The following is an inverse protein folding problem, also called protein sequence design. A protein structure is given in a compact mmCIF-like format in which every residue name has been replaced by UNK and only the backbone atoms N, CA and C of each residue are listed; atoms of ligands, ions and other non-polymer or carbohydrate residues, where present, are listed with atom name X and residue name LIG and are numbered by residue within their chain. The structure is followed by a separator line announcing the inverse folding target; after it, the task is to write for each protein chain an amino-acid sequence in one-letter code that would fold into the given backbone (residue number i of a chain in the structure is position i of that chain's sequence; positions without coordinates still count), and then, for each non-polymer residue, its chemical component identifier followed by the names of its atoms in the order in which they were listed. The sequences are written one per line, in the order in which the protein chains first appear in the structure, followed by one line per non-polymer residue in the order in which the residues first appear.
data_IF_476808514803
#
_entry.id   IF_476808514803
#
_cell.length_a   1.000
_cell.length_b   1.000
_cell.length_c   1.000
_cell.angle_alpha   90.00
_cell.angle_beta   90.00
_cell.angle_gamma   90.00
#
_symmetry.space_group_name_H-M   'P 1'
#
loop_
_entity.id
_entity.type
_entity.pdbx_description
1 polymer ?
#
# COMPACT_ATOMS: atom_id res chain seq x y z
N UNK A 1 -1.39 14.02 -3.05
CA UNK A 1 -0.52 12.92 -3.26
C UNK A 1 0.00 11.92 -2.67
N UNK A 2 -0.72 11.08 -3.10
CA UNK A 2 0.13 10.01 -2.24
C UNK A 2 1.00 9.30 -3.26
N UNK A 3 2.46 8.55 -2.67
CA UNK A 3 3.60 8.59 -3.43
C UNK A 3 4.01 6.84 -3.39
N UNK A 4 3.90 6.60 -3.78
CA UNK A 4 4.60 5.05 -4.37
C UNK A 4 5.82 5.11 -4.80
N UNK A 5 6.63 4.17 -4.18
CA UNK A 5 8.02 3.91 -4.40
C UNK A 5 8.36 2.68 -4.81
N UNK A 6 9.03 2.29 -6.20
CA UNK A 6 8.58 1.36 -6.53
C UNK A 6 10.49 1.10 -6.79
N UNK A 7 11.07 -0.14 -6.19
CA UNK A 7 12.46 -0.49 -6.85
C UNK A 7 12.33 -1.51 -7.67
N UNK A 8 12.96 -1.44 -8.85
CA UNK A 8 13.61 -2.28 -10.14
C UNK A 8 15.19 -2.40 -10.16
N UNK A 9 15.54 -4.06 -9.89
CA UNK A 9 17.09 -4.23 -10.29
C UNK A 9 17.94 -3.27 -9.72
N UNK A 10 17.81 -2.62 -8.51
CA UNK A 10 18.74 -1.48 -8.12
C UNK A 10 18.67 -0.10 -8.83
N UNK A 11 17.39 -0.07 -9.15
CA UNK A 11 17.12 1.40 -9.64
C UNK A 11 15.47 1.88 -9.23
N UNK A 12 15.61 3.06 -8.51
CA UNK A 12 14.46 3.61 -8.29
C UNK A 12 13.64 4.55 -8.93
N UNK A 13 12.23 4.16 -9.53
CA UNK A 13 11.26 4.33 -10.81
C UNK A 13 10.45 5.31 -9.51
N UNK A 14 10.19 6.68 -10.00
CA UNK A 14 9.66 7.40 -9.14
C UNK A 14 8.53 8.03 -10.31
N UNK A 15 7.35 7.96 -9.66
CA UNK A 15 6.07 8.40 -10.65
C UNK A 15 5.35 9.31 -9.66
N UNK A 16 4.98 10.10 -9.89
CA UNK A 16 3.99 11.52 -9.58
C UNK A 16 1.93 11.41 -10.04
N UNK A 17 1.45 10.56 -9.13
CA UNK A 17 0.11 10.34 -9.61
C UNK A 17 -0.94 10.18 -8.42
N UNK A 18 -1.82 10.15 -8.41
CA UNK A 18 -2.79 9.54 -7.68
C UNK A 18 -2.51 7.74 -8.14
N UNK A 19 -2.64 7.22 -6.87
CA UNK A 19 -2.17 5.59 -7.26
C UNK A 19 -3.77 4.52 -7.51
N UNK A 20 -4.97 5.25 -7.27
CA UNK A 20 -5.93 4.54 -7.95
C UNK A 20 -6.02 4.64 -9.43
N UNK A 21 -4.98 5.60 -9.75
CA UNK A 21 -5.39 5.59 -11.65
C UNK A 21 -3.87 4.93 -12.24
N UNK A 22 -3.01 4.73 -11.26
CA UNK A 22 -1.55 4.33 -11.18
C UNK A 22 -1.34 2.85 -12.35
N UNK A 23 -1.29 3.22 -12.97
CA UNK A 23 -0.55 1.64 -13.92
C UNK A 23 0.55 1.25 -13.63
N UNK A 24 1.03 0.18 -13.09
CA UNK A 24 2.06 -0.31 -12.84
C UNK A 24 2.36 -1.59 -13.77
N UNK A 25 1.46 -2.03 -14.77
CA UNK A 25 1.83 -3.13 -15.84
C UNK A 25 3.32 -2.78 -16.43
N UNK A 26 3.87 -1.38 -17.05
CA UNK A 26 5.37 -0.94 -17.15
C UNK A 26 6.32 -1.99 -16.31
N UNK A 27 6.42 -2.69 -15.07
CA UNK A 27 7.46 -2.47 -14.15
C UNK A 27 7.00 -4.05 -13.65
N UNK A 28 6.12 -5.25 -14.41
CA UNK A 28 5.56 -6.28 -14.21
C UNK A 28 6.81 -7.18 -14.19
N UNK A 29 6.48 -8.24 -13.22
CA UNK A 29 8.13 -9.42 -13.23
C UNK A 29 9.42 -8.41 -13.19
N UNK A 30 9.51 -7.51 -13.55
CA UNK A 30 10.98 -6.66 -12.71
C UNK A 30 11.48 -5.77 -11.83
N UNK A 31 10.49 -6.21 -10.76
CA UNK A 31 10.69 -5.38 -9.94
C UNK A 31 10.84 -6.48 -8.45
N UNK A 32 11.88 -5.79 -7.53
CA UNK A 32 12.56 -6.81 -6.64
C UNK A 32 11.91 -6.26 -5.43
N UNK A 33 11.51 -4.85 -5.57
CA UNK A 33 10.62 -4.35 -4.35
C UNK A 33 9.54 -3.31 -4.43
N UNK A 34 8.30 -3.85 -4.05
CA UNK A 34 7.56 -2.67 -4.06
C UNK A 34 7.14 -2.23 -2.59
N UNK A 35 7.50 -0.54 -2.69
CA UNK A 35 7.60 -0.05 -0.86
C UNK A 35 6.21 1.00 -1.11
N UNK A 36 5.85 1.39 -0.29
CA UNK A 36 5.18 2.69 0.25
C UNK A 36 4.53 3.02 1.85
N UNK A 37 4.44 3.64 2.11
CA UNK A 37 3.26 4.37 3.15
C UNK A 37 1.82 4.68 2.42
N UNK A 38 0.65 3.58 2.99
CA UNK A 38 -0.84 4.08 2.89
C UNK A 38 -1.38 4.95 3.64
N UNK A 39 -2.13 4.69 3.69
CA UNK A 39 -2.85 6.18 4.48
C UNK A 39 -2.93 5.84 5.35
N UNK A 40 -2.47 6.46 6.88
CA UNK A 40 -3.05 6.26 8.11
C UNK A 40 -3.82 6.55 8.88
N UNK A 41 -4.87 7.42 8.42
CA UNK A 41 -6.02 8.11 9.22
C UNK A 41 -6.80 6.99 9.04
N UNK A 42 -7.31 6.25 8.33
CA UNK A 42 -8.22 4.48 8.78
C UNK A 42 -8.06 3.68 10.01
N UNK A 43 -6.89 4.13 10.14
CA UNK A 43 -6.25 3.31 11.64
C UNK A 43 -5.76 3.53 12.63
N UNK A 44 -5.34 5.70 12.30
CA UNK A 44 -4.77 6.54 13.30
C UNK A 44 -5.52 6.28 14.60
N UNK A 45 -4.73 6.30 15.75
CA UNK A 45 -5.43 6.80 17.15
C UNK A 45 -6.31 8.04 17.54
N UNK A 46 -5.47 8.88 16.31
CA UNK A 46 -6.29 10.49 16.19
C UNK A 46 -7.35 10.24 15.54
N UNK A 47 -7.52 9.59 14.60
CA UNK A 47 -8.32 9.37 14.01
C UNK A 47 -10.17 8.67 13.90
N UNK A 48 -11.10 8.23 13.22
CA UNK A 48 -12.80 7.71 13.49
C UNK A 48 -11.84 6.15 13.69
N UNK A 49 -11.33 5.92 13.26
CA UNK A 49 -10.40 4.50 13.01
C UNK A 49 -11.97 3.74 12.71
N UNK A 50 -11.69 4.14 11.12
CA UNK A 50 -13.29 3.49 10.24
C UNK A 50 -12.24 2.01 9.78
N UNK A 51 -11.06 2.30 9.99
CA UNK A 51 -10.30 0.42 8.71
C UNK A 51 -10.97 0.97 7.30
N UNK A 52 -11.25 -1.20 7.04
CA UNK A 52 -12.29 -0.88 5.70
C UNK A 52 -12.95 -0.21 4.98
N UNK A 53 -13.82 0.41 6.14
CA UNK A 53 -15.16 1.53 6.39
C UNK A 53 -14.77 3.14 6.04
N UNK A 54 -13.39 3.08 5.94
CA UNK A 54 -12.48 4.50 5.61
C UNK A 54 -12.36 4.48 4.10
N UNK A 55 -13.02 5.49 3.06
CA UNK A 55 -12.72 5.26 1.24
C UNK A 55 -10.97 6.02 1.40
N UNK A 56 -10.34 6.05 2.41
CA UNK A 56 -9.03 6.10 2.16
C UNK A 56 -7.91 4.90 2.44
N UNK A 57 -9.05 3.80 2.89
CA UNK A 57 -7.94 2.36 2.87
C UNK A 57 -7.91 1.92 1.65
N UNK A 58 -6.35 2.38 1.10
CA UNK A 58 -5.77 1.67 0.04
C UNK A 58 -4.67 0.87 0.28
N UNK A 59 -4.83 -0.30 1.30
CA UNK A 59 -4.39 -1.78 1.16
C UNK A 59 -4.74 -2.25 0.24
N UNK A 60 -5.96 -2.36 0.32
CA UNK A 60 -6.97 -3.16 -1.62
C UNK A 60 -5.59 -3.19 -2.90
N UNK A 61 -5.80 -1.56 -2.50
CA UNK A 61 -4.96 -1.13 -3.90
C UNK A 61 -3.53 -1.78 -3.79
N UNK A 62 -2.85 -1.13 -3.01
CA UNK A 62 -1.61 -1.72 -2.86
C UNK A 62 -1.31 -3.14 -3.27
N UNK A 63 -1.81 -4.12 -2.42
CA UNK A 63 -2.55 -5.68 -2.45
C UNK A 63 -2.84 -5.76 -4.27
N UNK A 64 -3.77 -5.20 -5.09
CA UNK A 64 -3.88 -5.20 -5.82
C UNK A 64 -3.00 -4.63 -7.10
N UNK A 65 -2.24 -3.81 -6.90
CA UNK A 65 -0.69 -3.41 -7.94
C UNK A 65 0.35 -4.46 -7.39
N UNK A 66 0.55 -5.13 -6.10
CA UNK A 66 1.42 -6.08 -5.96
C UNK A 66 0.82 -7.58 -6.58
N UNK A 67 -0.33 -8.13 -6.89
CA UNK A 67 -0.49 -8.75 -7.66
C UNK A 67 -0.12 -8.35 -9.20
N UNK A 68 -0.79 -7.52 -9.74
CA UNK A 68 -0.61 -6.91 -11.02
C UNK A 68 1.32 -7.23 -11.30
N UNK A 69 2.18 -6.67 -10.39
CA UNK A 69 3.31 -6.47 -11.19
C UNK A 69 4.40 -7.67 -10.37
N UNK A 70 4.03 -8.40 -9.63
CA UNK A 70 4.69 -9.33 -8.84
C UNK A 70 6.02 -9.55 -8.35
N UNK A 71 6.23 -8.53 -7.39
CA UNK A 71 7.36 -8.16 -7.14
C UNK A 71 7.98 -9.27 -6.08
N UNK A 72 9.68 -9.55 -6.15
CA UNK A 72 9.72 -10.54 -4.76
C UNK A 72 9.62 -10.26 -3.31
N UNK A 73 9.35 -8.81 -3.47
CA UNK A 73 8.99 -8.42 -1.56
C UNK A 73 7.65 -7.20 -1.50
N UNK A 74 7.10 -7.42 -1.02
CA UNK A 74 6.51 -6.04 -0.56
C UNK A 74 6.64 -5.59 0.86
N UNK A 75 6.83 -4.09 0.87
CA UNK A 75 6.90 -3.26 2.17
C UNK A 75 5.90 -2.01 2.16
N UNK A 76 5.03 -2.87 3.50
CA UNK A 76 3.67 -1.64 3.60
C UNK A 76 4.43 -0.50 4.49
N UNK A 77 4.61 0.74 5.06
CA UNK A 77 4.42 1.37 6.44
C UNK A 77 3.22 1.82 6.53
N UNK A 78 2.41 1.97 7.68
CA UNK A 78 1.64 2.26 8.74
C UNK A 78 1.73 2.82 9.98
N UNK A 79 1.21 3.46 11.13
CA UNK A 79 1.09 3.66 12.09
C UNK A 79 0.83 2.60 12.75
N UNK A 80 1.15 2.66 14.28
CA UNK A 80 0.74 1.60 15.22
C UNK A 80 -0.93 1.19 15.62
N UNK A 81 -1.46 2.23 15.00
CA UNK A 81 -3.07 1.84 15.40
C UNK A 81 -3.27 0.98 14.37
N UNK A 82 -2.72 0.90 13.48
CA UNK A 82 -3.22 -0.75 12.50
C UNK A 82 -3.08 -2.12 13.38
N UNK A 83 -1.82 -2.30 14.11
CA UNK A 83 -1.50 -3.30 14.63
C UNK A 83 -2.68 -3.70 16.19
N UNK A 84 -3.41 -2.65 16.39
CA UNK A 84 -4.58 -3.11 17.20
C UNK A 84 -5.19 -4.14 16.77
N UNK A 85 -6.14 -4.79 18.41
CA UNK A 85 -6.69 -5.78 18.45
C UNK A 85 -7.58 -5.94 17.71
N UNK A 86 -8.62 -4.20 17.38
CA UNK A 86 -9.61 -4.11 17.11
C UNK A 86 -9.57 -3.85 14.86
N UNK A 87 -8.44 -4.19 14.49
CA UNK A 87 -8.18 -4.32 13.26
C UNK A 87 -7.34 -5.70 13.10
N UNK A 88 -7.61 -6.68 13.55
CA UNK A 88 -7.48 -8.55 13.66
C UNK A 88 -7.73 -8.96 12.80
N UNK A 89 -9.26 -8.71 12.13
CA UNK A 89 -9.96 -9.44 11.63
C UNK A 89 -9.46 -8.73 10.20
N UNK A 90 -9.59 -7.07 9.70
CA UNK A 90 -9.53 -6.43 8.44
C UNK A 90 -7.87 -7.28 8.45
N UNK A 91 -6.50 -7.53 9.19
CA UNK A 91 -5.53 -7.53 8.68
C UNK A 91 -5.82 -9.58 8.27
N UNK A 92 -6.33 -10.18 8.80
CA UNK A 92 -6.67 -11.33 8.36
C UNK A 92 -7.38 -11.51 7.03
N UNK A 93 -8.43 -10.08 6.31
CA UNK A 93 -9.02 -10.57 5.49
C UNK A 93 -7.83 -9.74 4.27
N UNK A 94 -7.09 -9.53 4.60
CA UNK A 94 -5.70 -8.88 3.20
C UNK A 94 -5.25 -9.87 2.80
#
# INVERSE_FOLDING_TARGET
GQALGLEAAGFIHRAHGDVLDFDISPFADDLDLLAGGVPCPPFSIAGKQLGQDDERDLFPRALELTAQSRPKALMLENVRGLAQPRFARYRNEL
#
